data_IF_277567368829
#
_entry.id   IF_277567368829
#
_cell.length_a   1.000
_cell.length_b   1.000
_cell.length_c   1.000
_cell.angle_alpha   90.00
_cell.angle_beta   90.00
_cell.angle_gamma   90.00
#
_symmetry.space_group_name_H-M   'P 1'
#
loop_
_entity.id
_entity.type
_entity.pdbx_description
1 polymer ?
#
# COMPACT_ATOMS: atom_id res chain seq x y z
N UNK A 1 20.54 -21.06 15.67
CA UNK A 1 19.51 -21.73 15.13
C UNK A 1 18.63 -20.47 14.43
N UNK A 2 18.14 -20.24 13.82
CA UNK A 2 18.12 -19.23 12.94
C UNK A 2 16.73 -18.86 13.17
N UNK A 3 16.22 -17.35 13.34
CA UNK A 3 14.51 -16.78 13.52
C UNK A 3 14.06 -16.70 11.82
N UNK A 4 14.03 -18.14 11.58
CA UNK A 4 13.60 -17.73 10.05
C UNK A 4 11.76 -18.56 9.67
N UNK A 5 11.36 -19.01 10.82
CA UNK A 5 9.89 -19.57 10.90
C UNK A 5 9.10 -19.39 11.76
N UNK A 6 8.92 -17.43 12.05
CA UNK A 6 7.60 -17.04 12.34
C UNK A 6 7.05 -16.79 11.08
N UNK A 7 6.33 -17.57 10.74
CA UNK A 7 5.43 -17.92 9.24
C UNK A 7 4.37 -16.36 9.45
N UNK A 8 4.79 -16.13 8.79
CA UNK A 8 4.25 -14.22 8.30
C UNK A 8 2.54 -14.44 8.21
N UNK A 9 2.34 -14.90 8.96
CA UNK A 9 0.12 -15.49 8.62
C UNK A 9 -0.07 -13.50 8.02
N UNK A 10 0.49 -12.43 7.83
CA UNK A 10 0.25 -11.09 7.28
C UNK A 10 -0.67 -11.55 6.17
N UNK A 11 -1.67 -11.31 5.71
CA UNK A 11 -2.42 -11.36 4.68
C UNK A 11 -1.67 -10.61 3.21
N UNK A 12 -1.23 -9.98 3.68
CA UNK A 12 0.23 -8.80 3.07
C UNK A 12 1.52 -9.97 2.69
N UNK A 13 1.72 -10.64 3.37
CA UNK A 13 3.43 -11.15 3.15
C UNK A 13 3.28 -11.84 1.81
N UNK A 14 2.00 -12.62 0.54
CA UNK A 14 2.35 -12.65 -0.60
C UNK A 14 2.60 -12.03 -1.39
N UNK A 15 2.83 -10.47 -0.92
CA UNK A 15 3.09 -9.25 -1.62
C UNK A 15 4.37 -8.96 -1.63
N UNK A 16 5.20 -9.41 -0.58
CA UNK A 16 6.92 -8.96 -0.21
C UNK A 16 7.46 -9.37 -1.19
N UNK A 17 7.71 -10.41 -2.17
CA UNK A 17 8.51 -10.51 -3.18
C UNK A 17 8.35 -9.54 -4.17
N UNK A 18 7.25 -8.67 -4.63
CA UNK A 18 6.88 -7.45 -5.46
C UNK A 18 7.07 -6.32 -5.20
N UNK A 19 7.82 -6.00 -3.65
CA UNK A 19 7.77 -4.70 -3.50
C UNK A 19 8.72 -3.80 -4.20
N UNK A 20 8.30 -2.88 -4.38
CA UNK A 20 9.09 -1.72 -5.52
C UNK A 20 9.38 -0.46 -4.23
N UNK A 21 10.44 -0.37 -3.75
CA UNK A 21 10.88 0.77 -2.62
C UNK A 21 11.41 1.54 -3.51
N UNK A 22 10.36 3.18 -3.79
CA UNK A 22 10.62 4.30 -4.27
C UNK A 22 11.26 5.54 -3.11
N UNK A 23 11.84 5.70 -3.15
CA UNK A 23 12.79 7.13 -2.09
C UNK A 23 12.49 8.11 -2.52
N UNK A 24 11.42 8.16 -3.82
CA UNK A 24 11.66 10.01 -4.65
C UNK A 24 10.04 10.04 -5.31
N UNK A 25 9.13 9.08 -4.81
CA UNK A 25 7.87 8.89 -5.42
C UNK A 25 6.76 10.12 -4.43
N UNK A 26 7.06 11.77 -5.11
CA UNK A 26 6.81 12.90 -4.63
C UNK A 26 5.60 12.70 -3.90
N UNK A 27 5.39 12.45 -2.61
CA UNK A 27 4.47 13.28 -1.54
C UNK A 27 3.13 13.61 -2.61
N UNK A 28 2.08 13.23 -3.44
CA UNK A 28 0.73 13.38 -3.59
C UNK A 28 -0.19 13.40 -2.39
N UNK A 29 0.66 13.83 -0.93
CA UNK A 29 0.04 13.79 0.42
C UNK A 29 -0.28 14.96 0.58
N UNK A 30 -0.42 15.86 -0.10
CA UNK A 30 -1.32 17.74 0.15
C UNK A 30 -2.59 17.58 -0.27
N UNK A 31 -3.50 16.23 0.58
CA UNK A 31 -4.66 16.00 1.08
C UNK A 31 -5.13 15.79 1.81
N UNK A 32 -5.97 16.47 3.15
CA UNK A 32 -6.01 15.84 4.27
C UNK A 32 -6.57 14.60 4.48
N UNK A 33 -5.61 13.35 4.48
CA UNK A 33 -6.23 12.29 5.25
C UNK A 33 -6.53 11.84 6.52
N UNK A 34 -6.58 12.77 7.49
CA UNK A 34 -6.50 12.78 8.63
C UNK A 34 -8.58 13.14 8.69
N UNK A 35 -8.90 13.72 7.78
CA UNK A 35 -10.72 13.73 7.51
C UNK A 35 -11.34 13.28 7.33
N UNK A 36 -10.56 11.91 6.82
CA UNK A 36 -11.06 11.22 6.75
C UNK A 36 -11.00 9.70 7.95
N UNK A 37 -12.69 9.27 7.83
CA UNK A 37 -12.81 7.99 8.93
C UNK A 37 -11.92 6.51 7.83
N UNK A 38 -11.82 5.57 8.72
CA UNK A 38 -11.04 4.27 8.13
C UNK A 38 -12.18 4.29 7.08
N UNK A 39 -13.35 4.10 7.43
CA UNK A 39 -14.61 3.35 6.72
C UNK A 39 -14.17 4.17 5.14
N UNK A 40 -14.34 5.39 5.17
CA UNK A 40 -13.78 6.40 4.18
C UNK A 40 -12.71 6.08 3.10
N UNK A 41 -11.63 5.59 4.51
CA UNK A 41 -10.42 5.15 3.69
C UNK A 41 -10.08 4.04 2.73
N UNK A 42 -10.95 3.03 3.46
CA UNK A 42 -11.10 1.76 2.80
C UNK A 42 -11.90 1.79 1.26
N UNK A 43 -13.23 2.73 1.54
CA UNK A 43 -14.17 2.62 1.02
C UNK A 43 -13.70 3.20 -0.81
N UNK A 44 -13.01 4.54 -0.33
CA UNK A 44 -12.10 4.77 -1.46
C UNK A 44 -10.58 4.61 -2.03
N UNK A 45 -10.35 2.99 -1.13
CA UNK A 45 -9.51 2.48 -1.87
C UNK A 45 -9.21 2.33 -3.05
N UNK A 46 -8.34 2.34 -4.24
CA UNK A 46 -8.13 1.95 -5.41
C UNK A 46 -7.01 1.39 -5.92
N UNK A 47 -6.63 0.81 -6.24
CA UNK A 47 -5.36 0.30 -6.96
C UNK A 47 -5.26 0.38 -8.53
N UNK A 48 -3.67 1.82 -8.84
CA UNK A 48 -3.83 1.97 -9.85
C UNK A 48 -2.83 1.36 -10.03
N UNK A 49 -2.86 0.47 -11.94
CA UNK A 49 -1.80 0.22 -12.63
C UNK A 49 -1.64 0.71 -13.79
N UNK A 50 0.23 0.91 -13.62
CA UNK A 50 0.72 1.11 -14.75
C UNK A 50 1.30 0.60 -15.39
N UNK A 51 1.56 0.44 -16.53
CA UNK A 51 2.81 -0.30 -17.26
C UNK A 51 3.96 0.05 -17.31
N UNK A 52 5.32 -0.95 -16.80
CA UNK A 52 6.54 -0.84 -16.33
C UNK A 52 7.23 -2.07 -17.50
N UNK A 53 7.21 -1.36 -18.75
CA UNK A 53 7.94 -2.36 -19.55
C UNK A 53 6.58 -3.73 -20.16
N UNK A 54 6.87 -4.36 -21.08
CA UNK A 54 6.02 -5.40 -21.40
C UNK A 54 5.58 -6.39 -20.41
N UNK A 55 6.55 -7.16 -19.70
CA UNK A 55 5.93 -8.21 -18.46
C UNK A 55 6.06 -7.88 -17.33
N UNK A 56 5.94 -6.35 -16.86
CA UNK A 56 5.69 -6.02 -15.63
C UNK A 56 4.75 -4.63 -15.66
N UNK A 57 3.69 -5.12 -14.56
CA UNK A 57 3.20 -4.12 -13.55
C UNK A 57 3.21 -3.45 -12.80
N UNK A 58 2.99 -2.08 -12.14
CA UNK A 58 3.13 -1.43 -11.27
C UNK A 58 2.27 -1.21 -10.36
N UNK A 59 1.39 -1.65 -9.49
CA UNK A 59 0.54 -1.96 -8.75
C UNK A 59 0.88 -0.51 -7.56
N UNK A 60 0.10 0.84 -7.34
CA UNK A 60 -0.04 1.39 -6.46
C UNK A 60 -1.00 1.68 -5.52
N UNK A 61 -1.64 1.70 -4.28
CA UNK A 61 -2.70 1.60 -3.55
C UNK A 61 -2.71 2.80 -3.45
N UNK A 62 -4.33 3.56 -3.49
CA UNK A 62 -4.34 4.79 -3.74
C UNK A 62 -5.74 4.98 -3.05
N UNK A 63 -5.70 6.03 -2.10
CA UNK A 63 -7.07 6.39 -1.40
C UNK A 63 -7.68 7.53 -2.21
N UNK A 64 -8.29 7.78 -3.10
CA UNK A 64 -8.76 8.77 -3.90
C UNK A 64 -7.61 9.37 -4.48
N UNK A 65 -7.19 10.41 -4.19
CA UNK A 65 -5.97 11.42 -4.66
C UNK A 65 -4.79 10.80 -4.25
N UNK A 66 -4.70 10.39 -3.34
CA UNK A 66 -3.45 10.03 -2.26
C UNK A 66 -2.97 8.50 -3.11
N UNK A 67 -1.36 8.19 -2.64
CA UNK A 67 -0.68 7.28 -2.34
C UNK A 67 -0.50 6.55 -0.98
N UNK A 68 -0.98 5.93 -0.92
CA UNK A 68 -0.83 4.54 0.66
C UNK A 68 0.57 4.51 0.72
N UNK A 69 1.34 5.06 1.48
CA UNK A 69 2.55 3.55 1.73
C UNK A 69 2.36 2.39 2.31
N UNK A 70 2.62 1.08 1.83
CA UNK A 70 2.62 -0.30 1.72
C UNK A 70 3.79 -0.55 3.13
N UNK A 71 3.80 0.30 4.18
CA UNK A 71 5.21 -0.24 5.00
C UNK A 71 5.03 -1.70 5.86
N UNK A 72 3.62 -1.70 6.31
CA UNK A 72 3.58 -2.92 6.44
C UNK A 72 4.13 -4.20 5.73
N UNK A 73 4.32 -3.75 4.52
CA UNK A 73 4.92 -5.13 3.57
C UNK A 73 6.41 -4.71 3.66
N UNK A 74 6.59 -3.75 3.56
CA UNK A 74 8.33 -3.14 3.49
C UNK A 74 8.67 -1.78 3.87
N UNK A 75 9.69 -1.63 4.31
CA UNK A 75 9.96 -0.20 4.79
C UNK A 75 9.86 0.77 3.63
N UNK A 76 9.56 1.93 3.24
CA UNK A 76 9.15 2.95 2.57
C UNK A 76 8.78 2.30 1.31
N UNK A 77 8.01 1.51 1.39
CA UNK A 77 7.32 0.66 -0.18
C UNK A 77 5.99 1.21 0.07
N UNK A 78 6.02 2.21 -1.70
CA UNK A 78 4.78 2.46 -2.10
C UNK A 78 4.39 2.37 -3.55
N UNK A 79 4.76 1.05 -3.87
CA UNK A 79 4.27 0.26 -5.52
C UNK A 79 4.78 -0.86 -5.43
N UNK A 80 4.33 -2.17 -5.77
CA UNK A 80 4.33 -2.71 -6.32
C UNK A 80 4.62 -3.22 -7.61
N UNK A 81 6.13 -3.97 -8.28
CA UNK A 81 5.92 -4.26 -9.39
C UNK A 81 5.73 -5.92 -9.86
N UNK A 82 4.65 -6.08 -10.44
CA UNK A 82 4.41 -7.56 -10.46
C UNK A 82 4.24 -8.12 -11.53
N UNK A 83 4.59 -9.22 -12.27
CA UNK A 83 3.95 -9.42 -13.50
C UNK A 83 2.79 -9.55 -14.27
N UNK A 84 2.85 -8.93 -15.35
CA UNK A 84 1.42 -8.86 -15.66
C UNK A 84 0.24 -9.47 -15.51
N UNK A 85 0.66 -11.16 -15.71
CA UNK A 85 -0.11 -11.70 -15.72
C UNK A 85 -0.67 -12.09 -13.83
N UNK A 86 0.13 -11.60 -13.06
CA UNK A 86 -0.30 -11.56 -11.79
C UNK A 86 -1.15 -10.47 -11.17
N UNK A 87 -1.01 -9.34 -11.75
CA UNK A 87 -1.50 -8.17 -11.71
C UNK A 87 -2.76 -8.38 -11.29
N UNK A 88 -3.86 -8.40 -11.71
CA UNK A 88 -5.00 -8.71 -11.44
C UNK A 88 -5.12 -8.74 -10.02
N UNK A 89 -4.74 -10.67 -9.96
CA UNK A 89 -4.74 -11.41 -8.75
C UNK A 89 -4.71 -10.28 -7.17
N UNK A 90 -2.89 -9.70 -7.65
CA UNK A 90 -2.66 -8.89 -6.67
C UNK A 90 -2.90 -7.65 -6.23
N UNK A 91 -3.98 -7.09 -7.33
CA UNK A 91 -4.74 -6.16 -6.98
C UNK A 91 -5.93 -6.85 -6.29
N UNK A 92 -6.68 -7.88 -6.54
CA UNK A 92 -7.45 -8.27 -5.38
C UNK A 92 -7.12 -8.56 -4.12
N UNK A 93 -6.11 -9.14 -4.15
CA UNK A 93 -5.72 -9.09 -2.71
C UNK A 93 -5.01 -8.10 -2.22
N UNK A 94 -4.23 -6.81 -2.71
CA UNK A 94 -4.04 -5.71 -2.14
C UNK A 94 -5.85 -4.84 -1.25
N UNK A 95 -6.43 -5.25 -2.54
CA UNK A 95 -8.29 -4.61 -1.98
C UNK A 95 -8.37 -5.54 -0.62
N UNK A 96 -8.36 -6.85 -1.42
CA UNK A 96 -9.17 -7.13 0.11
C UNK A 96 -8.10 -7.11 1.48
N UNK A 97 -7.46 -6.95 1.22
CA UNK A 97 -6.22 -6.66 2.72
C UNK A 97 -6.98 -5.50 3.10
N UNK A 98 -7.05 -4.21 2.63
CA UNK A 98 -7.54 -3.01 2.52
C UNK A 98 -9.09 -2.99 3.67
N UNK A 99 -9.56 -4.02 2.63
CA UNK A 99 -11.14 -4.05 2.90
C UNK A 99 -11.18 -4.96 4.39
N UNK A 100 -10.39 -5.87 4.94
CA UNK A 100 -10.01 -6.18 5.95
C UNK A 100 -9.44 -5.71 7.16
N UNK A 101 -9.56 -4.37 6.99
CA UNK A 101 -8.23 -3.71 7.85
C UNK A 101 -6.87 -3.89 8.06
N UNK A 102 -6.32 -4.82 7.56
CA UNK A 102 -5.18 -4.89 7.45
C UNK A 102 -3.90 -3.38 7.56
N UNK A 103 -4.39 -2.87 6.56
CA UNK A 103 -3.89 -1.49 6.58
C UNK A 103 -4.34 -0.55 7.63
N UNK A 104 -5.06 -0.61 8.77
CA UNK A 104 -5.46 0.18 9.67
C UNK A 104 -5.19 1.04 10.16
N UNK A 105 -3.39 0.28 10.80
CA UNK A 105 -2.62 0.89 11.11
C UNK A 105 -1.44 2.05 10.71
N UNK A 106 -1.56 1.72 9.67
CA UNK A 106 -0.30 2.57 8.34
C UNK A 106 -1.52 3.26 8.02
N UNK A 107 -2.65 3.33 8.16
CA UNK A 107 -3.51 4.82 7.77
C UNK A 107 -3.76 5.86 8.78
N UNK A 108 -3.95 5.35 10.34
CA UNK A 108 -3.82 5.95 11.57
C UNK A 108 -2.20 6.98 11.89
N UNK A 109 -1.46 5.93 11.28
CA UNK A 109 -0.50 6.45 11.84
C UNK A 109 -0.05 7.40 10.30
N UNK A 110 -0.57 7.49 9.25
CA UNK A 110 -0.41 8.31 8.52
C UNK A 110 -0.98 9.57 8.56
N UNK A 111 -2.25 9.16 9.10
CA UNK A 111 -3.11 10.20 9.48
C UNK A 111 -2.69 11.27 10.69
N UNK A 112 -1.66 10.58 11.58
CA UNK A 112 -1.18 11.10 13.00
C UNK A 112 0.19 11.71 12.31
N UNK A 113 0.63 11.28 11.08
CA UNK A 113 2.01 12.50 10.66
C UNK A 113 2.13 13.47 9.96
N UNK A 114 0.42 13.45 9.09
CA UNK A 114 0.27 14.64 8.36
C UNK A 114 -0.18 15.62 9.62
N UNK A 115 -1.49 14.92 10.43
CA UNK A 115 -1.75 16.39 11.55
C UNK A 115 -0.46 16.97 12.48
N UNK A 116 0.49 16.19 12.77
CA UNK A 116 1.82 16.87 13.37
C UNK A 116 2.65 17.89 12.02
N UNK A 117 2.47 17.06 10.92
CA UNK A 117 3.02 18.15 9.69
C UNK A 117 1.71 19.71 9.63
N UNK A 118 1.23 20.27 10.36
CA UNK A 118 0.28 20.60 10.00
C UNK A 118 0.17 22.00 11.16
N UNK A 119 0.54 21.56 12.09
CA UNK A 119 0.92 22.18 13.57
C UNK A 119 2.04 22.74 13.72
#
# INVERSE_FOLDING_TARGET
MTELERGDTSPLACLRPYVLVNPGAGNKVKKRIWELTLEECRTRARVFETSDGDDHRILTLKLGKKVLSLEQIAPQCSRLRVPRHQAQQMTNKLLEAVRKGALDDALLDAQRAQRRSQA
#
